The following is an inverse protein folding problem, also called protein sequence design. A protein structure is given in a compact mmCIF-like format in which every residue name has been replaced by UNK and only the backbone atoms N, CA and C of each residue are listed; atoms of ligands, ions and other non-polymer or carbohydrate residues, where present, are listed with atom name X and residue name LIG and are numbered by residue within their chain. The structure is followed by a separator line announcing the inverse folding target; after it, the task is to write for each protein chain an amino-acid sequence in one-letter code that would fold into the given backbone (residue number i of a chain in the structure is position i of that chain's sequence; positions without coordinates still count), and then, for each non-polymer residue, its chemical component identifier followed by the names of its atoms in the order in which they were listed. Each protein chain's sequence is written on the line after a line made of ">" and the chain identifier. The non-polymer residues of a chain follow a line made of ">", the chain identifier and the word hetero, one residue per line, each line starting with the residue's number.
data_IF_517975951952
#
_entry.id   IF_517975951952
#
_cell.length_a   1.000
_cell.length_b   1.000
_cell.length_c   1.000
_cell.angle_alpha   90.00
_cell.angle_beta   90.00
_cell.angle_gamma   90.00
#
_symmetry.space_group_name_H-M   'P 1'
#
loop_
_entity.id
_entity.type
_entity.pdbx_description
1 polymer ?
#
# COMPACT_ATOMS: atom_id res chain seq x y z
N UNK A 1 -8.34 -3.50 2.41
CA UNK A 1 -8.60 -2.42 2.05
C UNK A 1 -7.29 -2.52 0.63
N UNK A 2 -6.68 -1.43 0.33
CA UNK A 2 -5.63 -1.67 -0.77
C UNK A 2 -5.20 -0.40 -0.72
N UNK A 3 -3.63 -0.07 -0.65
CA UNK A 3 -2.37 0.30 -1.04
C UNK A 3 -2.26 0.81 -2.75
N UNK A 4 -2.00 1.58 -3.35
CA UNK A 4 -1.80 1.95 -4.77
C UNK A 4 -0.07 3.11 -4.56
N UNK A 5 0.79 2.68 -4.83
CA UNK A 5 2.13 2.89 -5.54
C UNK A 5 2.35 3.74 -6.57
N UNK A 6 2.31 4.96 -6.72
CA UNK A 6 2.14 5.62 -8.33
C UNK A 6 3.72 5.86 -8.84
N UNK A 7 4.13 5.39 -9.56
CA UNK A 7 5.04 5.34 -9.84
C UNK A 7 5.18 6.61 -11.65
N UNK A 8 5.84 7.48 -11.90
CA UNK A 8 6.32 7.97 -13.06
C UNK A 8 7.36 7.72 -13.94
N UNK A 9 7.15 7.50 -14.92
CA UNK A 9 8.34 7.63 -15.86
C UNK A 9 9.42 8.62 -15.93
N UNK A 10 10.57 8.39 -15.33
CA UNK A 10 11.71 9.22 -15.07
C UNK A 10 12.08 10.19 -16.35
N UNK A 11 11.73 9.70 -17.20
CA UNK A 11 12.38 10.86 -18.66
C UNK A 11 11.08 12.19 -19.05
N UNK A 12 9.52 11.54 -18.37
CA UNK A 12 9.04 12.77 -18.36
C UNK A 12 8.35 13.42 -17.05
N UNK A 13 8.18 14.85 -17.49
CA UNK A 13 7.45 15.31 -16.75
C UNK A 13 6.09 14.62 -16.13
N UNK A 14 4.97 15.32 -15.54
CA UNK A 14 4.11 14.45 -14.54
C UNK A 14 2.91 14.74 -15.58
N UNK A 15 2.97 16.02 -16.51
CA UNK A 15 2.05 16.35 -17.22
C UNK A 15 1.91 15.44 -18.77
N UNK A 16 3.25 15.29 -18.95
CA UNK A 16 3.34 14.44 -20.41
C UNK A 16 3.05 12.78 -19.48
N UNK A 17 3.63 12.36 -18.52
CA UNK A 17 3.02 11.32 -18.14
C UNK A 17 1.56 10.82 -17.90
N UNK A 18 0.73 11.34 -17.47
CA UNK A 18 -0.67 11.14 -17.93
C UNK A 18 -1.07 11.41 -18.95
N UNK A 19 -0.52 11.65 -19.82
CA UNK A 19 -1.39 11.91 -20.99
C UNK A 19 -0.46 10.60 -22.30
N UNK A 20 0.43 10.01 -21.61
CA UNK A 20 1.56 9.22 -21.95
C UNK A 20 0.80 7.87 -21.55
N UNK A 21 0.70 6.33 -22.21
CA UNK A 21 -0.04 5.52 -22.22
C UNK A 21 1.32 4.38 -21.23
N UNK A 22 2.17 4.31 -21.35
CA UNK A 22 3.23 3.82 -20.23
C UNK A 22 3.96 5.16 -19.35
N UNK A 23 3.68 6.04 -19.06
CA UNK A 23 4.00 7.25 -18.65
C UNK A 23 4.05 6.96 -17.03
N UNK A 24 3.11 6.29 -16.79
CA UNK A 24 2.73 6.38 -15.08
C UNK A 24 2.30 4.60 -15.08
N UNK A 25 3.14 4.44 -13.87
CA UNK A 25 3.17 2.34 -13.39
C UNK A 25 2.41 2.57 -11.85
N UNK A 26 1.54 1.65 -11.79
CA UNK A 26 0.97 1.74 -10.60
C UNK A 26 1.15 0.30 -9.98
N UNK A 27 1.32 0.21 -8.63
CA UNK A 27 1.91 -0.66 -7.89
C UNK A 27 0.63 -1.51 -6.63
N UNK A 28 -0.63 -2.15 -6.87
CA UNK A 28 -1.50 -1.98 -5.92
C UNK A 28 -1.17 -3.69 -5.23
N UNK A 29 -1.27 -3.00 -3.67
CA UNK A 29 -1.38 -4.23 -2.84
C UNK A 29 -2.81 -4.04 -1.70
N UNK A 30 -3.03 -5.28 -1.75
CA UNK A 30 -4.38 -5.55 -0.64
C UNK A 30 -3.73 -5.26 0.82
N UNK A 31 -4.61 -5.10 1.28
CA UNK A 31 -4.32 -5.15 2.69
C UNK A 31 -5.37 -5.65 3.63
N UNK A 32 -4.91 -6.84 3.78
CA UNK A 32 -5.83 -7.89 4.94
C UNK A 32 -5.63 -7.63 6.37
N UNK A 33 -7.06 -7.89 6.97
CA UNK A 33 -6.30 -7.86 8.24
C UNK A 33 -6.07 -9.48 8.77
N UNK A 34 -5.56 -9.19 10.07
CA UNK A 34 -5.17 -10.50 11.12
C UNK A 34 -6.32 -11.20 10.97
N UNK A 35 -6.06 -12.65 10.72
CA UNK A 35 -7.17 -13.26 11.81
C UNK A 35 -7.21 -13.13 13.17
N UNK A 36 -8.69 -12.77 13.76
CA UNK A 36 -8.87 -12.87 14.94
C UNK A 36 -9.37 -14.09 15.90
N UNK A 37 -8.09 -14.97 15.26
CA UNK A 37 -8.33 -16.23 16.56
C UNK A 37 -8.33 -15.73 17.93
N UNK A 38 -9.72 -15.92 18.31
CA UNK A 38 -10.18 -15.65 19.76
C UNK A 38 -9.01 -16.57 20.66
N UNK A 39 -7.84 -15.63 20.98
CA UNK A 39 -7.29 -16.69 22.18
C UNK A 39 -7.88 -16.12 23.30
N UNK A 40 -8.66 -17.09 23.61
CA UNK A 40 -9.95 -16.79 24.91
C UNK A 40 -8.67 -16.87 25.94
N UNK A 41 -8.62 -15.95 27.05
CA UNK A 41 -8.10 -15.39 27.76
C UNK A 41 -7.35 -16.86 28.53
N UNK A 42 -6.19 -16.61 28.85
CA UNK A 42 -5.32 -17.17 30.11
C UNK A 42 -3.94 -15.63 30.18
N UNK A 43 -4.14 -15.28 31.41
CA UNK A 43 -3.23 -14.81 32.15
C UNK A 43 -2.21 -16.04 32.37
N UNK A 44 -1.16 -15.83 32.19
CA UNK A 44 0.61 -15.83 33.10
C UNK A 44 1.70 -15.82 32.45
N UNK A 45 2.43 -16.10 32.70
CA UNK A 45 3.38 -15.58 32.66
C UNK A 45 4.60 -17.06 32.33
N UNK A 46 5.41 -16.99 32.12
CA UNK A 46 6.68 -18.23 31.29
C UNK A 46 6.61 -18.47 29.51
N UNK A 47 8.25 -18.32 29.50
CA UNK A 47 8.77 -19.19 27.99
C UNK A 47 8.56 -20.31 27.45
N UNK A 48 8.09 -20.00 26.09
CA UNK A 48 8.51 -21.32 25.03
C UNK A 48 7.42 -21.27 24.01
N UNK A 49 7.31 -20.92 22.90
CA UNK A 49 8.01 -21.68 21.26
C UNK A 49 6.40 -22.42 21.07
N UNK A 50 5.66 -21.34 19.85
CA UNK A 50 4.92 -22.52 18.87
C UNK A 50 4.81 -21.26 17.84
N UNK A 51 5.58 -21.78 16.55
CA UNK A 51 5.24 -20.69 15.36
C UNK A 51 3.77 -20.26 14.95
N UNK A 52 3.37 -18.78 15.59
CA UNK A 52 1.96 -18.17 15.10
C UNK A 52 2.47 -17.62 13.79
N UNK A 53 1.37 -17.45 13.02
CA UNK A 53 1.69 -17.08 11.32
C UNK A 53 2.58 -15.34 11.73
N UNK A 54 3.44 -15.91 10.78
CA UNK A 54 4.73 -14.77 11.19
C UNK A 54 4.58 -13.86 10.48
N UNK A 55 3.57 -12.97 10.48
CA UNK A 55 3.47 -11.22 10.32
C UNK A 55 4.28 -10.50 11.15
N UNK A 56 5.38 -10.33 10.49
CA UNK A 56 6.67 -9.61 11.87
C UNK A 56 5.87 -8.60 12.01
N UNK A 57 6.76 -8.62 13.36
CA UNK A 57 5.90 -7.52 14.45
C UNK A 57 6.37 -6.30 14.08
N UNK A 58 7.32 -6.09 13.15
CA UNK A 58 7.62 -4.69 12.32
C UNK A 58 6.54 -4.39 11.39
N UNK A 59 5.65 -5.22 10.62
CA UNK A 59 4.92 -4.98 9.61
C UNK A 59 3.92 -4.26 10.60
N UNK A 60 3.36 -4.65 11.08
CA UNK A 60 2.60 -3.83 11.91
C UNK A 60 2.37 -2.44 12.66
N UNK A 61 3.96 -2.48 13.04
CA UNK A 61 4.67 -1.20 13.31
C UNK A 61 4.51 0.09 12.62
N UNK A 62 5.01 -0.67 11.15
CA UNK A 62 4.67 0.72 9.94
C UNK A 62 3.70 0.74 10.12
N UNK A 63 2.64 -0.10 9.54
CA UNK A 63 1.16 0.37 9.80
C UNK A 63 0.50 1.46 10.59
N UNK A 64 1.12 1.09 11.88
CA UNK A 64 0.45 1.66 13.18
C UNK A 64 0.76 3.01 13.19
N UNK A 65 2.83 3.25 12.50
CA UNK A 65 2.93 4.70 12.70
C UNK A 65 2.24 5.60 12.08
N UNK A 66 2.14 4.88 10.26
CA UNK A 66 1.24 5.25 9.63
C UNK A 66 -0.02 6.16 9.67
N UNK A 67 -0.83 4.80 10.44
CA UNK A 67 -2.49 5.33 10.51
C UNK A 67 -2.78 6.30 11.91
N UNK A 68 -1.35 6.21 12.93
CA UNK A 68 -1.81 7.22 13.60
C UNK A 68 -2.11 8.82 13.39
N UNK A 69 -1.59 8.93 11.92
CA UNK A 69 -1.91 10.39 11.60
C UNK A 69 -2.80 10.68 11.16
N UNK A 70 -4.05 9.96 10.83
CA UNK A 70 -5.52 9.76 9.97
C UNK A 70 -6.38 10.29 11.07
N UNK A 71 -5.79 10.04 12.57
CA UNK A 71 -6.70 11.03 13.38
C UNK A 71 -6.30 12.20 13.37
N UNK A 72 -5.77 12.82 13.00
CA UNK A 72 -5.31 14.67 12.47
C UNK A 72 -5.68 15.15 11.62
N UNK A 73 -6.04 14.34 10.52
CA UNK A 73 -6.53 15.05 9.06
C UNK A 73 -8.27 14.51 8.84
N UNK A 74 -8.96 14.44 9.96
CA UNK A 74 -10.68 14.38 9.72
C UNK A 74 -11.36 15.70 8.92
N UNK A 75 -10.73 16.08 8.68
CA UNK A 75 -11.40 17.12 7.83
C UNK A 75 -10.95 17.02 6.24
N UNK A 76 -11.80 17.29 5.47
CA UNK A 76 -11.75 17.70 3.94
C UNK A 76 -10.38 18.86 3.78
N UNK A 77 -9.54 18.45 3.15
CA UNK A 77 -8.25 18.94 3.13
C UNK A 77 -7.32 19.54 3.88
N UNK A 78 -7.93 18.70 5.03
CA UNK A 78 -6.90 18.96 6.53
C UNK A 78 -5.50 18.34 5.93
N UNK A 79 -4.10 18.83 6.37
CA UNK A 79 -3.00 18.41 5.95
C UNK A 79 -2.09 18.22 7.08
N UNK A 80 -1.55 16.74 7.34
CA UNK A 80 -0.63 16.43 9.09
C UNK A 80 0.96 16.40 8.07
N UNK A 81 2.43 16.89 9.13
CA UNK A 81 3.55 16.55 8.26
C UNK A 81 3.90 14.86 9.03
N UNK A 82 3.88 14.02 7.88
CA UNK A 82 5.05 12.84 8.53
C UNK A 82 6.18 13.12 8.67
N UNK A 83 5.99 12.85 10.55
CA UNK A 83 7.60 13.05 10.89
C UNK A 83 8.64 11.49 11.09
N UNK A 84 7.79 10.82 11.72
CA UNK A 84 8.06 9.22 11.63
C UNK A 84 8.72 8.78 10.23
N UNK A 85 9.58 7.75 10.31
CA UNK A 85 10.48 7.15 9.34
C UNK A 85 9.62 6.45 9.14
N UNK A 86 9.41 5.89 7.72
CA UNK A 86 8.07 4.21 7.76
C UNK A 86 9.05 4.21 6.41
N UNK A 87 8.92 2.71 6.34
CA UNK A 87 10.02 2.10 5.13
C UNK A 87 8.57 1.37 4.26
N UNK A 88 8.81 1.60 2.88
CA UNK A 88 7.72 0.68 2.04
C UNK A 88 7.93 -0.43 1.86
N UNK A 89 8.99 -0.77 2.68
CA UNK A 89 9.12 -2.63 2.41
C UNK A 89 8.69 -3.02 3.43
N UNK A 90 8.54 -2.19 4.63
CA UNK A 90 7.62 -2.97 5.82
C UNK A 90 6.20 -2.37 6.10
N UNK A 91 5.51 -1.74 4.91
CA UNK A 91 4.48 -2.04 5.14
C UNK A 91 3.71 -2.75 3.91
N UNK A 92 4.64 -2.87 3.08
CA UNK A 92 4.58 -4.43 2.33
C UNK A 92 4.88 -5.65 2.96
N UNK A 93 5.14 -5.76 3.83
CA UNK A 93 5.89 -6.78 4.86
C UNK A 93 6.31 -7.93 3.96
N UNK A 94 5.34 -9.48 4.46
CA UNK A 94 5.53 -10.82 3.59
C UNK A 94 5.13 -10.75 2.27
N UNK A 95 4.72 -10.23 1.40
CA UNK A 95 4.08 -10.00 0.87
C UNK A 95 5.03 -10.45 -0.27
N UNK A 96 4.55 -11.94 -1.22
CA UNK A 96 5.32 -12.34 -2.36
C UNK A 96 5.57 -11.29 -3.79
N UNK A 97 6.39 -10.71 -3.78
CA UNK A 97 6.64 -9.43 -4.99
C UNK A 97 7.17 -10.23 -6.30
N UNK A 98 7.33 -11.65 -6.46
CA UNK A 98 7.47 -12.12 -7.64
C UNK A 98 6.70 -13.25 -8.26
N UNK A 99 5.23 -12.72 -7.33
CA UNK A 99 4.22 -13.66 -7.97
C UNK A 99 3.12 -12.11 -8.25
N UNK A 100 3.09 -11.33 -9.35
CA UNK A 100 1.58 -10.55 -9.40
C UNK A 100 1.29 -10.72 -10.88
N UNK A 101 -0.15 -9.98 -10.89
CA UNK A 101 -0.81 -9.90 -12.38
C UNK A 101 -0.22 -8.56 -12.50
N UNK A 102 -0.17 -8.26 -13.98
CA UNK A 102 0.33 -7.14 -14.82
C UNK A 102 -0.77 -6.61 -16.00
N UNK A 103 -1.60 -5.81 -16.15
CA UNK A 103 -2.33 -5.29 -17.26
C UNK A 103 -2.57 -3.76 -17.08
N UNK A 104 -2.39 -3.44 -18.43
CA UNK A 104 -3.12 -2.22 -18.81
C UNK A 104 -4.35 -1.79 -18.51
N UNK A 105 -4.24 -0.81 -17.75
CA UNK A 105 -5.47 0.51 -17.16
C UNK A 105 -5.61 1.04 -17.86
N UNK A 106 -6.41 2.09 -16.57
CA UNK A 106 -6.76 3.48 -16.47
C UNK A 106 -6.40 4.01 -15.42
N UNK A 107 -6.64 5.44 -14.82
CA UNK A 107 -6.54 6.16 -13.58
C UNK A 107 -7.89 5.38 -13.00
N UNK A 108 -8.22 5.74 -11.72
CA UNK A 108 -9.37 4.85 -11.14
C UNK A 108 -10.26 6.06 -10.28
N UNK A 109 -9.83 7.30 -10.84
CA UNK A 109 -10.48 8.89 -10.50
C UNK A 109 -10.34 9.29 -11.74
N UNK A 110 -11.67 10.77 -11.75
CA UNK A 110 -11.82 10.96 -13.33
C UNK A 110 -10.75 11.49 -13.86
N UNK A 111 -11.41 11.65 -14.89
CA UNK A 111 -10.56 11.01 -16.43
C UNK A 111 -9.80 10.20 -16.75
N UNK A 112 -9.77 9.53 -15.92
CA UNK A 112 -9.58 8.12 -16.27
C UNK A 112 -8.70 7.33 -17.26
N UNK A 113 -7.63 8.21 -17.44
CA UNK A 113 -6.75 7.98 -18.45
C UNK A 113 -5.99 6.69 -18.37
N UNK A 114 -6.03 6.07 -20.05
CA UNK A 114 -6.10 5.01 -20.33
C UNK A 114 -4.21 4.79 -20.88
N UNK A 115 -3.95 3.85 -19.59
CA UNK A 115 -2.46 3.19 -19.83
C UNK A 115 -2.25 2.15 -20.91
N UNK A 116 -2.94 3.04 -22.40
CA UNK A 116 -3.21 2.16 -23.70
C UNK A 116 -4.12 2.68 -24.20
N UNK A 117 -4.19 3.93 -25.08
CA UNK A 117 -5.36 4.11 -25.95
C UNK A 117 -4.90 3.70 -27.06
N UNK A 118 -5.85 2.42 -27.35
CA UNK A 118 -5.91 1.94 -28.71
C UNK A 118 -6.90 3.20 -29.71
N UNK A 119 -6.04 3.96 -30.26
CA UNK A 119 -6.21 5.04 -30.96
C UNK A 119 -5.29 5.04 -32.34
N UNK A 120 -5.40 3.92 -32.97
CA UNK A 120 -4.47 3.83 -34.25
C UNK A 120 -4.50 2.63 -35.08
N UNK A 121 -5.92 1.64 -35.24
CA UNK A 121 -6.13 0.66 -36.10
C UNK A 121 -7.54 1.21 -36.61
#
# INVERSE_FOLDING_TARGET
>A
MAIHIVNKRKDLSLEEAVKTSNGLAVLGFFIEAPDSTKSSSSSSSGHQEAPAPTSSTSDMVAWRKLTNYLSSIKDISSEVEVTEEISIDDLLGNVDRTAYYRYNGSLTTPNCNEAGGLDGL
#
